data_IF_495504388872
#
_entry.id   IF_495504388872
#
_cell.length_a   1.000
_cell.length_b   1.000
_cell.length_c   1.000
_cell.angle_alpha   90.00
_cell.angle_beta   90.00
_cell.angle_gamma   90.00
#
_symmetry.space_group_name_H-M   'P 1'
#
loop_
_entity.id
_entity.type
_entity.pdbx_description
1 polymer ?
#
# COMPACT_ATOMS: atom_id res chain seq x y z
N UNK A 1 -40.81 -3.77 80.00
CA UNK A 1 -42.20 -2.88 79.99
C UNK A 1 -42.07 -1.60 78.86
N UNK A 2 -42.64 -2.28 77.70
CA UNK A 2 -42.71 -1.22 76.42
C UNK A 2 -41.09 -0.59 76.09
N UNK A 3 -40.56 -0.91 74.77
CA UNK A 3 -40.26 -0.26 73.61
C UNK A 3 -40.90 -0.85 72.45
N UNK A 4 -41.75 0.69 71.85
CA UNK A 4 -41.51 1.41 70.19
C UNK A 4 -42.08 1.91 70.37
N UNK A 5 -42.11 2.69 69.13
CA UNK A 5 -41.31 2.61 67.45
C UNK A 5 -40.69 3.53 67.02
N UNK A 6 -39.95 2.92 65.96
CA UNK A 6 -38.95 4.01 65.26
C UNK A 6 -39.64 4.90 64.09
N UNK A 7 -38.39 5.42 63.60
CA UNK A 7 -38.62 6.25 62.03
C UNK A 7 -39.47 7.30 62.09
N UNK A 8 -38.96 8.89 61.16
CA UNK A 8 -38.28 8.43 59.94
C UNK A 8 -36.95 9.51 59.81
N UNK A 9 -36.18 8.96 58.72
CA UNK A 9 -36.11 9.76 57.68
C UNK A 9 -34.67 9.16 56.51
N UNK A 10 -35.06 8.68 55.47
CA UNK A 10 -34.71 9.09 54.07
C UNK A 10 -33.74 9.37 53.83
N UNK A 11 -32.99 8.22 53.45
CA UNK A 11 -31.70 8.18 52.43
C UNK A 11 -31.47 9.28 51.13
N UNK A 12 -31.42 10.51 50.96
CA UNK A 12 -31.23 10.77 49.57
C UNK A 12 -29.86 10.78 49.09
N UNK A 13 -29.79 9.93 48.14
CA UNK A 13 -28.49 9.67 47.55
C UNK A 13 -28.83 11.02 46.34
N UNK A 14 -27.83 11.80 46.58
CA UNK A 14 -27.74 12.67 45.35
C UNK A 14 -26.81 12.02 44.08
N UNK A 15 -26.92 11.98 43.00
CA UNK A 15 -25.64 11.49 42.25
C UNK A 15 -24.83 12.86 41.46
N UNK A 16 -23.63 12.27 41.77
CA UNK A 16 -22.44 13.22 41.59
C UNK A 16 -22.25 13.80 40.05
N UNK A 17 -22.78 15.27 40.07
CA UNK A 17 -22.63 15.94 38.70
C UNK A 17 -21.06 15.80 38.35
N UNK A 18 -20.74 14.91 37.11
CA UNK A 18 -19.58 15.26 36.63
C UNK A 18 -19.62 16.41 35.73
N UNK A 19 -18.94 17.44 35.91
CA UNK A 19 -18.66 18.64 34.77
C UNK A 19 -18.66 17.73 33.08
N UNK A 20 -19.77 17.82 32.53
CA UNK A 20 -19.46 17.85 31.46
C UNK A 20 -18.95 18.75 30.64
N UNK A 21 -17.83 18.77 30.41
CA UNK A 21 -16.87 19.31 28.99
C UNK A 21 -16.78 19.15 27.90
N UNK A 22 -17.99 18.20 27.67
CA UNK A 22 -17.54 17.96 25.83
C UNK A 22 -17.20 19.00 25.18
N UNK A 23 -16.42 19.18 25.07
CA UNK A 23 -15.49 20.53 24.06
C UNK A 23 -15.90 19.77 22.95
N UNK A 24 -16.87 20.75 21.92
CA UNK A 24 -17.77 20.50 20.83
C UNK A 24 -16.32 20.18 20.00
N UNK A 25 -16.41 18.76 19.25
CA UNK A 25 -15.93 18.52 18.16
C UNK A 25 -15.86 19.32 17.13
N UNK A 26 -15.47 21.02 17.29
CA UNK A 26 -15.60 22.21 16.74
C UNK A 26 -15.57 21.96 15.07
N UNK A 27 -16.72 21.65 14.42
CA UNK A 27 -16.96 21.83 13.31
C UNK A 27 -16.17 20.80 12.21
N UNK A 28 -16.85 19.75 11.25
CA UNK A 28 -16.26 19.60 9.77
C UNK A 28 -16.00 20.87 9.40
N UNK A 29 -14.93 20.89 9.54
CA UNK A 29 -14.15 21.87 8.21
C UNK A 29 -14.38 20.84 7.44
N UNK A 30 -15.08 21.20 5.91
CA UNK A 30 -15.92 20.67 4.89
C UNK A 30 -14.56 20.11 4.38
N UNK A 31 -14.35 18.58 4.26
CA UNK A 31 -13.56 17.95 4.11
C UNK A 31 -13.42 17.98 2.30
N UNK A 32 -12.68 18.74 1.52
CA UNK A 32 -12.09 18.85 0.12
C UNK A 32 -12.14 17.69 -0.20
N UNK A 33 -13.39 16.79 -1.16
CA UNK A 33 -12.79 15.82 -1.76
C UNK A 33 -12.16 15.92 -3.14
N UNK A 34 -11.11 15.14 -2.90
CA UNK A 34 -9.94 15.11 -4.17
C UNK A 34 -10.58 14.64 -5.03
N UNK A 35 -10.63 15.30 -6.07
CA UNK A 35 -10.78 14.66 -7.80
C UNK A 35 -9.60 13.49 -8.05
N UNK A 36 -10.04 12.38 -8.19
CA UNK A 36 -9.69 11.25 -8.89
C UNK A 36 -7.85 11.29 -9.90
N UNK A 37 -8.07 12.53 -10.95
CA UNK A 37 -7.34 13.55 -11.76
C UNK A 37 -6.23 14.40 -11.10
N UNK A 38 -6.65 14.73 -9.92
CA UNK A 38 -5.95 15.64 -9.04
C UNK A 38 -4.70 14.66 -8.12
N UNK A 39 -5.38 13.94 -7.40
CA UNK A 39 -4.53 12.74 -7.00
C UNK A 39 -3.27 11.82 -7.71
N UNK A 40 -4.15 11.15 -9.00
CA UNK A 40 -3.06 11.19 -10.18
C UNK A 40 -2.18 12.14 -10.47
N UNK A 41 -2.70 13.09 -10.84
CA UNK A 41 -1.05 14.16 -11.49
C UNK A 41 -0.31 14.68 -10.01
N UNK A 42 -1.09 14.79 -8.63
CA UNK A 42 0.00 14.81 -7.51
C UNK A 42 1.21 13.63 -7.32
N UNK A 43 0.54 12.67 -7.38
CA UNK A 43 1.26 11.32 -7.32
C UNK A 43 2.38 11.17 -8.82
N UNK A 44 2.13 11.31 -9.45
CA UNK A 44 2.77 11.49 -10.92
C UNK A 44 4.15 11.87 -10.91
N UNK A 45 3.66 13.49 -9.94
CA UNK A 45 5.00 14.61 -9.86
C UNK A 45 5.67 13.68 -8.81
N UNK A 46 5.47 13.30 -8.39
CA UNK A 46 6.25 12.63 -6.43
C UNK A 46 6.77 10.98 -6.99
N UNK A 47 6.41 10.36 -7.98
CA UNK A 47 6.94 8.81 -8.39
C UNK A 47 8.17 8.72 -7.73
N UNK A 48 9.68 9.77 -8.26
CA UNK A 48 10.65 9.15 -7.91
C UNK A 48 10.82 9.57 -6.58
N UNK A 49 10.46 9.96 -5.83
CA UNK A 49 10.96 10.23 -4.36
C UNK A 49 10.09 9.18 -3.74
N UNK A 50 8.99 8.96 -3.99
CA UNK A 50 8.08 7.44 -3.55
C UNK A 50 8.91 6.07 -3.55
N UNK A 51 9.54 6.45 -4.86
CA UNK A 51 10.39 5.13 -5.58
C UNK A 51 11.66 4.79 -4.95
N UNK A 52 12.60 5.85 -4.10
CA UNK A 52 13.37 6.19 -3.93
C UNK A 52 13.74 5.99 -1.95
N UNK A 53 12.35 6.44 -1.73
CA UNK A 53 12.21 6.26 -0.38
C UNK A 53 12.00 4.77 -0.30
N UNK A 54 10.58 3.93 -1.18
CA UNK A 54 10.66 2.38 -0.71
C UNK A 54 12.13 1.59 -1.40
N UNK A 55 12.63 2.27 -2.33
CA UNK A 55 14.06 1.52 -2.76
C UNK A 55 15.12 1.27 -1.23
N UNK A 56 14.79 2.57 -0.68
CA UNK A 56 16.03 2.98 0.20
C UNK A 56 15.26 1.68 1.72
N UNK A 57 14.09 2.10 1.92
CA UNK A 57 13.69 0.96 3.10
C UNK A 57 13.88 -0.12 2.95
N UNK A 58 13.40 -0.63 1.85
CA UNK A 58 13.64 -2.07 0.87
C UNK A 58 15.01 -2.49 1.73
N UNK A 59 16.14 -1.72 0.82
CA UNK A 59 17.37 -1.92 0.86
C UNK A 59 17.93 -2.14 2.11
N UNK A 60 17.52 -0.55 2.99
CA UNK A 60 17.83 -1.11 4.05
C UNK A 60 17.75 -2.33 5.10
N UNK A 61 16.66 -3.13 5.25
CA UNK A 61 16.45 -4.42 5.54
C UNK A 61 17.09 -5.58 5.38
N UNK A 62 17.48 -5.49 4.17
CA UNK A 62 18.19 -6.83 3.50
C UNK A 62 20.02 -6.49 3.49
N UNK A 63 20.52 -7.69 3.95
CA UNK A 63 21.78 -7.81 4.14
C UNK A 63 22.84 -7.93 3.01
N UNK A 64 21.94 -8.54 2.33
CA UNK A 64 22.55 -9.32 0.48
C UNK A 64 22.01 -8.46 -0.80
N UNK A 65 22.49 -7.49 -1.23
CA UNK A 65 22.20 -7.32 -2.47
C UNK A 65 23.07 -7.10 -3.36
N UNK A 66 22.84 -8.11 -4.51
CA UNK A 66 23.75 -7.87 -5.94
C UNK A 66 23.05 -6.89 -6.59
N UNK A 67 23.68 -6.08 -7.37
CA UNK A 67 24.01 -4.93 -8.28
C UNK A 67 22.90 -5.00 -9.25
N UNK A 68 22.48 -6.40 -9.43
CA UNK A 68 21.80 -7.03 -10.51
C UNK A 68 20.22 -7.27 -9.58
N UNK A 69 20.54 -7.25 -8.35
CA UNK A 69 18.96 -7.84 -7.64
C UNK A 69 18.43 -6.28 -7.27
N UNK A 70 19.71 -5.36 -7.11
CA UNK A 70 19.55 -4.05 -7.19
C UNK A 70 18.61 -3.33 -7.90
N UNK A 71 19.58 -3.54 -9.61
CA UNK A 71 18.55 -3.45 -10.84
C UNK A 71 17.53 -3.67 -11.21
N UNK A 72 17.00 -5.01 -11.17
CA UNK A 72 15.93 -5.67 -11.14
C UNK A 72 14.87 -5.01 -10.39
N UNK A 73 14.96 -4.84 -8.66
CA UNK A 73 13.95 -4.60 -7.91
C UNK A 73 13.80 -3.02 -8.09
N UNK A 74 14.56 -1.99 -8.57
CA UNK A 74 14.34 -0.80 -8.99
C UNK A 74 13.68 -0.37 -10.44
N UNK A 75 13.61 -1.50 -11.05
CA UNK A 75 13.15 -1.93 -12.52
C UNK A 75 11.41 -2.05 -12.01
N UNK A 76 11.24 -3.40 -11.13
CA UNK A 76 9.79 -3.71 -10.45
C UNK A 76 9.26 -2.21 -9.44
N UNK A 77 10.19 -1.30 -8.66
CA UNK A 77 9.50 -0.14 -8.44
C UNK A 77 9.21 0.74 -9.06
N UNK A 78 10.14 1.11 -9.77
CA UNK A 78 9.85 2.21 -11.11
C UNK A 78 8.01 1.79 -12.04
N UNK A 79 8.21 0.33 -11.98
CA UNK A 79 6.67 0.10 -12.87
C UNK A 79 5.44 0.27 -12.13
N UNK A 80 5.60 -0.34 -10.58
CA UNK A 80 4.46 0.11 -9.47
C UNK A 80 4.39 1.93 -9.62
N UNK A 81 5.46 2.46 -9.24
CA UNK A 81 5.22 4.04 -8.75
C UNK A 81 4.52 4.75 -10.60
N UNK A 82 5.08 4.12 -11.41
CA UNK A 82 4.22 4.23 -13.22
C UNK A 82 2.66 4.13 -13.02
N UNK A 83 2.44 2.70 -12.40
CA UNK A 83 1.07 2.44 -12.52
C UNK A 83 0.49 2.71 -11.18
N UNK A 84 1.00 3.04 -10.01
CA UNK A 84 -0.21 3.79 -8.98
C UNK A 84 -0.86 5.40 -9.30
N UNK A 85 -0.36 6.16 -9.71
CA UNK A 85 -1.17 6.79 -9.96
C UNK A 85 -2.83 6.98 -10.68
N UNK A 86 -2.83 6.15 -11.87
CA UNK A 86 -3.66 5.86 -12.61
C UNK A 86 -4.53 4.74 -11.75
N UNK A 87 -4.08 3.95 -10.81
CA UNK A 87 -4.97 2.90 -10.30
C UNK A 87 -5.27 3.96 -9.05
N UNK A 88 -5.26 4.75 -8.53
CA UNK A 88 -5.70 5.81 -7.68
C UNK A 88 -6.70 6.48 -8.56
N UNK A 89 -6.68 6.79 -9.68
CA UNK A 89 -6.95 8.07 -10.31
C UNK A 89 -8.35 7.35 -10.99
N UNK A 90 -8.86 8.41 -12.16
CA UNK A 90 -9.81 8.05 -13.23
C UNK A 90 -9.44 6.49 -14.02
N UNK A 91 -8.86 5.71 -14.29
CA UNK A 91 -8.03 4.46 -15.27
C UNK A 91 -7.79 3.51 -14.32
N UNK A 92 -8.54 3.20 -13.55
CA UNK A 92 -8.23 2.15 -12.28
C UNK A 92 -8.18 0.97 -12.85
N UNK A 93 -9.30 1.14 -14.04
CA UNK A 93 -9.97 -0.28 -14.70
C UNK A 93 -9.53 -0.47 -15.67
N UNK A 94 -8.60 0.25 -16.22
CA UNK A 94 -7.59 -0.17 -16.97
C UNK A 94 -6.11 -0.51 -16.91
N UNK A 95 -5.60 -0.02 -15.96
CA UNK A 95 -4.49 -0.11 -15.42
C UNK A 95 -4.40 -1.44 -14.05
N UNK A 96 -5.69 -2.04 -13.62
CA UNK A 96 -5.85 -2.96 -12.58
C UNK A 96 -5.21 -4.38 -12.69
N UNK A 97 -5.55 -4.52 -13.81
CA UNK A 97 -4.79 -5.73 -14.50
C UNK A 97 -3.73 -6.00 -14.80
N UNK A 98 -2.77 -4.64 -15.04
CA UNK A 98 -1.45 -4.70 -15.00
C UNK A 98 -0.52 -4.81 -13.47
N UNK A 99 -1.13 -4.25 -12.41
CA UNK A 99 -1.05 -4.33 -11.44
C UNK A 99 -1.09 -5.52 -10.89
N UNK A 100 -1.52 -5.91 -11.36
CA UNK A 100 -2.00 -7.39 -10.69
C UNK A 100 -0.96 -8.35 -10.91
N UNK A 101 -0.59 -8.21 -12.53
CA UNK A 101 0.59 -9.04 -13.22
C UNK A 101 1.75 -9.20 -12.67
N UNK A 102 1.72 -7.20 -12.44
CA UNK A 102 3.52 -6.86 -12.00
C UNK A 102 3.05 -7.55 -10.26
N UNK A 103 2.08 -7.14 -9.95
CA UNK A 103 2.66 -8.20 -8.10
C UNK A 103 2.82 -9.32 -8.47
N UNK A 104 1.98 -10.15 -8.85
CA UNK A 104 2.10 -11.24 -9.14
C UNK A 104 3.80 -11.82 -9.29
N UNK A 105 4.48 -10.94 -10.67
CA UNK A 105 5.22 -11.30 -10.91
C UNK A 105 6.80 -10.56 -9.79
N UNK A 106 6.51 -9.92 -9.60
CA UNK A 106 7.01 -9.38 -8.13
C UNK A 106 7.21 -10.32 -7.15
N UNK A 107 5.91 -11.27 -6.53
CA UNK A 107 6.11 -12.19 -6.05
C UNK A 107 7.11 -13.72 -6.15
N UNK A 108 7.05 -13.66 -7.59
CA UNK A 108 7.86 -15.35 -8.04
C UNK A 108 9.39 -14.07 -7.73
N UNK A 109 9.26 -13.54 -8.17
CA UNK A 109 11.13 -12.96 -8.43
C UNK A 109 11.31 -12.80 -6.86
N UNK A 110 10.82 -12.44 -5.72
CA UNK A 110 10.94 -12.42 -4.02
C UNK A 110 10.95 -14.00 -4.04
N UNK A 111 10.16 -15.01 -4.59
CA UNK A 111 10.12 -15.99 -3.95
C UNK A 111 11.91 -16.72 -4.23
N UNK A 112 11.99 -16.46 -5.96
CA UNK A 112 13.67 -16.73 -6.09
C UNK A 112 14.92 -15.79 -5.63
N UNK A 113 14.43 -14.62 -4.66
CA UNK A 113 15.06 -13.63 -3.83
C UNK A 113 15.76 -14.63 -2.78
N UNK A 114 14.90 -15.80 -2.63
CA UNK A 114 14.79 -16.40 -1.20
C UNK A 114 14.11 -15.87 -0.24
N UNK A 115 13.06 -14.70 -0.41
CA UNK A 115 12.26 -14.00 0.88
C UNK A 115 10.89 -15.13 1.20
N UNK A 116 10.64 -14.80 2.45
CA UNK A 116 9.83 -15.61 2.70
C UNK A 116 8.11 -14.70 2.53
N UNK A 117 6.61 -14.93 2.23
CA UNK A 117 5.94 -14.76 2.18
C UNK A 117 5.65 -13.18 3.13
N UNK A 118 6.15 -13.38 4.10
CA UNK A 118 5.68 -12.29 5.03
C UNK A 118 6.85 -10.85 4.88
N UNK A 119 7.86 -11.38 4.15
CA UNK A 119 8.90 -10.23 3.70
C UNK A 119 8.39 -9.84 2.82
N UNK A 120 7.53 -9.86 1.81
CA UNK A 120 6.77 -9.89 0.31
C UNK A 120 6.00 -8.83 0.52
N UNK A 121 4.84 -9.11 1.74
CA UNK A 121 3.75 -8.55 2.37
C UNK A 121 4.97 -7.23 2.98
N UNK A 122 5.70 -7.07 3.61
CA UNK A 122 6.44 -5.98 4.25
C UNK A 122 7.06 -4.95 2.91
N UNK A 123 7.23 -5.34 2.15
CA UNK A 123 7.81 -5.01 0.64
C UNK A 123 6.52 -3.48 0.54
N UNK A 124 5.65 -4.48 0.91
CA UNK A 124 4.30 -3.42 -0.18
C UNK A 124 4.08 -2.73 1.33
N UNK A 125 4.04 -3.09 2.68
CA UNK A 125 3.57 -2.48 3.63
C UNK A 125 4.61 -0.56 3.63
N UNK A 126 6.01 -1.28 3.43
CA UNK A 126 6.55 0.18 3.01
C UNK A 126 6.02 0.90 2.14
N UNK A 127 5.27 0.71 1.10
CA UNK A 127 5.12 1.44 -0.11
C UNK A 127 3.57 2.68 0.33
N UNK A 128 2.85 1.53 1.14
CA UNK A 128 1.84 2.09 2.06
C UNK A 128 2.20 3.59 3.04
N UNK A 129 3.11 2.67 4.05
CA UNK A 129 4.06 3.57 4.85
C UNK A 129 4.35 4.86 4.17
N UNK A 130 5.14 5.06 2.89
CA UNK A 130 5.77 5.74 2.16
C UNK A 130 4.54 6.65 1.73
N UNK A 131 3.32 6.10 0.75
CA UNK A 131 2.57 7.07 0.23
C UNK A 131 1.82 7.88 1.23
N UNK A 132 1.78 7.48 2.33
CA UNK A 132 0.66 7.81 3.90
C UNK A 132 2.04 8.63 4.24
N UNK A 133 3.14 8.98 4.38
CA UNK A 133 3.90 9.56 5.03
C UNK A 133 4.22 11.09 3.78
N UNK A 134 4.25 10.31 2.64
CA UNK A 134 4.30 11.53 1.47
C UNK A 134 3.14 12.17 1.45
N UNK A 135 1.12 11.74 1.55
CA UNK A 135 0.36 12.80 1.43
C UNK A 135 -0.14 13.33 2.75
N UNK A 136 1.03 13.06 3.79
CA UNK A 136 0.60 13.96 5.10
C UNK A 136 2.20 15.01 5.12
N UNK A 137 3.02 14.75 4.37
CA UNK A 137 4.23 15.52 4.60
C UNK A 137 3.85 17.26 3.24
N UNK A 138 3.14 16.75 2.18
CA UNK A 138 2.83 17.35 1.12
C UNK A 138 1.54 17.16 0.80
N UNK A 139 0.58 17.35 1.31
CA UNK A 139 -0.66 16.85 1.02
C UNK A 139 -1.49 17.46 -0.57
N UNK A 140 -1.65 17.06 -1.30
CA UNK A 140 -2.06 17.13 -2.50
C UNK A 140 -3.30 18.59 -2.57
N UNK A 141 -3.98 18.43 -1.81
CA UNK A 141 -4.99 19.93 -1.75
C UNK A 141 -4.39 20.75 -0.61
N UNK A 142 -4.23 22.60 -0.83
CA UNK A 142 -3.64 23.25 -0.04
C UNK A 142 -4.75 23.42 0.34
N UNK A 143 -4.48 23.37 2.28
CA UNK A 143 -5.38 24.18 3.27
C UNK A 143 -5.03 22.76 4.70
N UNK A 144 -5.58 23.33 5.32
CA UNK A 144 -5.30 22.60 6.73
C UNK A 144 -6.29 21.16 6.65
N UNK A 145 -7.09 20.70 5.25
CA UNK A 145 -7.98 19.88 5.15
C UNK A 145 -7.10 18.81 5.07
N UNK A 146 -7.36 17.83 6.05
CA UNK A 146 -7.06 16.05 5.67
C UNK A 146 -7.90 15.30 4.90
N UNK A 147 -7.22 14.69 4.09
CA UNK A 147 -7.62 13.40 3.33
C UNK A 147 -8.74 13.08 3.54
N UNK A 148 -9.99 12.85 2.30
CA UNK A 148 -11.22 11.58 3.40
C UNK A 148 -10.48 10.62 3.23
N UNK A 149 -11.35 9.76 4.30
CA UNK A 149 -11.24 8.76 4.78
C UNK A 149 -11.74 7.16 3.84
N UNK A 150 -12.28 7.81 2.98
CA UNK A 150 -12.76 6.94 1.23
C UNK A 150 -11.90 6.90 0.72
N UNK A 151 -10.56 8.27 0.56
CA UNK A 151 -9.55 8.49 -0.71
C UNK A 151 -8.78 7.47 0.02
N UNK A 152 -7.93 7.75 1.10
CA UNK A 152 -7.49 6.22 2.26
C UNK A 152 -7.75 5.20 1.85
N UNK A 153 -9.00 4.87 2.05
CA UNK A 153 -9.55 3.42 2.29
C UNK A 153 -9.17 2.68 0.39
N UNK A 154 -9.80 3.97 -0.04
CA UNK A 154 -9.29 3.69 -1.58
C UNK A 154 -7.95 3.32 -2.20
N UNK A 155 -7.09 3.66 -1.39
CA UNK A 155 -5.46 3.54 -1.83
C UNK A 155 -5.41 2.60 -1.06
N UNK A 156 -5.60 1.95 0.52
CA UNK A 156 -5.31 1.07 0.78
C UNK A 156 -6.08 -0.17 -0.04
N UNK A 157 -6.82 -0.47 -0.26
CA UNK A 157 -7.65 -1.40 -1.31
C UNK A 157 -6.96 -1.55 -2.50
N UNK A 158 -6.49 -0.61 -2.95
CA UNK A 158 -5.74 -1.16 -4.44
C UNK A 158 -4.17 -1.65 -4.00
N UNK A 159 -3.34 -0.92 -3.01
CA UNK A 159 -2.12 -1.51 -2.62
C UNK A 159 -2.49 -3.16 -2.25
N UNK A 160 -3.81 -3.56 -1.58
CA UNK A 160 -4.09 -5.06 -0.71
C UNK A 160 -3.72 -6.09 -1.53
N UNK A 161 -5.06 -5.19 -2.58
CA UNK A 161 -4.74 -5.98 -4.47
C UNK A 161 -3.79 -6.41 -4.47
N UNK A 162 -2.56 -6.03 -4.54
CA UNK A 162 -1.41 -6.05 -5.16
C UNK A 162 -0.77 -7.06 -3.95
N UNK A 163 -0.64 -6.69 -3.13
CA UNK A 163 -0.63 -7.49 -1.68
C UNK A 163 -0.84 -8.81 -1.83
N UNK A 164 -2.13 -9.54 -2.01
CA UNK A 164 -2.78 -10.78 -1.94
C UNK A 164 -2.11 -11.07 -3.36
N UNK A 165 -2.28 -10.57 -4.91
CA UNK A 165 -1.58 -10.73 -5.88
C UNK A 165 -0.03 -11.54 -6.10
N UNK A 166 0.55 -10.56 -5.43
CA UNK A 166 2.45 -11.17 -4.85
C UNK A 166 2.56 -12.27 -3.96
N UNK A 167 1.47 -12.35 -3.34
CA UNK A 167 1.34 -13.60 -2.22
C UNK A 167 1.27 -14.82 -3.04
N UNK A 168 0.40 -15.07 -3.76
CA UNK A 168 -0.35 -15.63 -5.10
C UNK A 168 0.83 -16.21 -6.05
N UNK A 169 1.52 -15.44 -6.27
CA UNK A 169 2.39 -15.49 -7.06
C UNK A 169 3.96 -15.68 -6.54
N UNK A 170 4.25 -15.19 -5.44
CA UNK A 170 5.59 -16.21 -4.40
C UNK A 170 5.19 -17.87 -4.42
N UNK A 171 3.63 -17.91 -3.53
CA UNK A 171 3.24 -19.21 -3.39
C UNK A 171 3.65 -20.30 -4.32
N UNK A 172 2.87 -19.80 -5.49
CA UNK A 172 3.56 -20.33 -7.03
C UNK A 172 4.59 -20.95 -7.51
N UNK A 173 5.47 -19.62 -7.22
CA UNK A 173 6.83 -19.99 -7.41
C UNK A 173 7.94 -20.88 -6.83
N UNK A 174 7.10 -20.76 -5.00
CA UNK A 174 7.49 -22.06 -4.68
C UNK A 174 6.85 -23.50 -4.43
N UNK A 175 5.49 -23.69 -4.99
CA UNK A 175 5.17 -24.74 -5.33
C UNK A 175 5.94 -25.51 -6.33
N UNK A 176 6.25 -24.49 -7.28
CA UNK A 176 6.96 -25.17 -8.83
C UNK A 176 8.18 -25.54 -8.11
N UNK A 177 8.93 -24.54 -7.49
CA UNK A 177 10.41 -25.51 -7.19
C UNK A 177 10.47 -26.42 -6.10
N UNK A 178 9.46 -26.49 -5.55
CA UNK A 178 9.51 -27.88 -4.76
C UNK A 178 9.20 -29.35 -6.18
N UNK A 179 7.96 -28.75 -6.54
CA UNK A 179 7.91 -29.67 -7.31
C UNK A 179 8.87 -30.51 -8.44
N UNK A 180 9.65 -29.43 -8.72
CA UNK A 180 10.90 -29.64 -9.38
C UNK A 180 11.96 -30.22 -8.67
N UNK A 181 12.44 -30.33 -7.47
CA UNK A 181 12.99 -31.13 -6.81
C UNK A 181 13.95 -30.19 -6.16
N UNK A 182 14.06 -28.55 -6.43
CA UNK A 182 14.89 -28.09 -5.66
C UNK A 182 14.95 -27.94 -3.81
N UNK A 183 13.39 -27.90 -3.86
CA UNK A 183 12.90 -27.98 -2.20
C UNK A 183 13.01 -26.12 -1.44
N UNK A 184 14.30 -25.78 -1.92
CA UNK A 184 14.76 -24.40 -1.39
C UNK A 184 14.91 -23.75 -3.00
N UNK A 185 14.59 -22.64 -3.37
CA UNK A 185 14.74 -21.66 -4.32
C UNK A 185 16.12 -21.82 -4.71
N UNK A 186 16.76 -22.01 -5.17
CA UNK A 186 18.16 -22.04 -5.63
C UNK A 186 18.60 -20.57 -6.34
N UNK A 187 19.78 -19.77 -5.91
CA UNK A 187 19.37 -18.01 -5.59
C UNK A 187 19.11 -17.63 -7.35
N UNK A 188 18.20 -16.79 -7.46
CA UNK A 188 18.10 -16.31 -8.60
C UNK A 188 19.25 -15.82 -9.75
N UNK A 189 19.17 -17.13 -10.98
CA UNK A 189 19.86 -17.59 -11.93
C UNK A 189 20.14 -16.36 -12.99
N UNK A 190 21.35 -16.45 -13.55
CA UNK A 190 20.66 -15.59 -15.13
C UNK A 190 19.74 -15.43 -15.57
N UNK A 191 19.41 -16.76 -16.02
CA UNK A 191 18.28 -16.86 -16.69
C UNK A 191 16.79 -16.65 -16.55
N UNK A 192 16.43 -17.24 -15.12
CA UNK A 192 15.06 -16.44 -14.57
C UNK A 192 15.22 -14.85 -14.70
N UNK A 193 16.33 -14.29 -14.41
CA UNK A 193 16.40 -13.00 -14.13
C UNK A 193 15.95 -12.25 -15.76
N UNK A 194 16.62 -12.88 -16.73
CA UNK A 194 16.55 -12.72 -18.02
C UNK A 194 14.49 -12.69 -18.71
N UNK A 195 14.45 -13.76 -17.73
CA UNK A 195 12.96 -14.29 -18.21
C UNK A 195 11.94 -12.81 -17.34
N UNK A 196 11.94 -12.58 -15.86
CA UNK A 196 11.73 -12.09 -15.31
C UNK A 196 11.55 -10.52 -16.00
N UNK A 197 12.77 -10.06 -16.24
CA UNK A 197 13.50 -8.85 -17.05
C UNK A 197 12.20 -8.49 -18.61
N UNK A 198 12.19 -9.80 -18.97
CA UNK A 198 11.19 -9.76 -20.37
C UNK A 198 10.35 -9.95 -20.21
N UNK A 199 9.50 -10.35 -18.94
CA UNK A 199 8.38 -10.47 -18.74
C UNK A 199 7.73 -8.87 -18.08
N UNK A 200 8.94 -8.48 -17.34
CA UNK A 200 8.65 -6.75 -16.77
C UNK A 200 8.48 -5.55 -17.81
N UNK A 201 9.69 -5.63 -18.53
CA UNK A 201 9.36 -5.30 -20.16
C UNK A 201 8.13 -5.24 -20.50
N UNK A 202 7.50 -6.28 -20.81
CA UNK A 202 6.42 -6.32 -21.26
C UNK A 202 4.92 -5.62 -20.90
N UNK A 203 5.30 -5.88 -19.27
CA UNK A 203 3.86 -5.66 -18.74
C UNK A 203 4.23 -3.68 -18.56
N UNK A 204 5.58 -3.52 -18.67
CA UNK A 204 5.98 -1.98 -18.95
C UNK A 204 4.92 -1.38 -20.60
N UNK A 205 5.42 -1.95 -21.65
CA UNK A 205 4.99 -1.68 -22.68
C UNK A 205 3.57 -1.72 -22.87
N UNK A 206 2.86 -2.02 -22.35
CA UNK A 206 1.48 -2.84 -22.25
C UNK A 206 0.93 -1.80 -21.04
N UNK A 207 1.24 -1.04 -20.30
CA UNK A 207 1.00 0.57 -19.21
C UNK A 207 0.68 1.23 -19.89
N UNK A 208 2.35 1.70 -21.08
CA UNK A 208 2.86 2.57 -21.38
C UNK A 208 1.92 2.92 -22.86
N UNK A 209 1.87 1.93 -23.12
CA UNK A 209 0.28 1.84 -24.28
C UNK A 209 -1.31 2.31 -24.13
N UNK A 210 -1.76 1.98 -23.07
CA UNK A 210 -2.60 2.21 -22.25
C UNK A 210 -2.62 3.47 -21.93
N UNK A 211 -1.48 4.11 -21.41
CA UNK A 211 -1.12 5.44 -20.76
C UNK A 211 -1.32 6.62 -22.08
N UNK A 212 -1.03 6.02 -23.21
CA UNK A 212 -1.04 6.97 -24.47
C UNK A 212 -1.94 6.73 -24.54
N UNK A 213 -3.01 5.82 -24.98
CA UNK A 213 -4.10 5.89 -25.51
C UNK A 213 -5.08 6.79 -24.38
N UNK A 214 -4.96 6.75 -23.28
CA UNK A 214 -5.71 7.34 -22.03
C UNK A 214 -5.31 9.29 -22.56
N UNK A 215 -4.21 9.55 -23.28
CA UNK A 215 -3.79 10.50 -22.72
C UNK A 215 -4.56 11.63 -24.14
N UNK A 216 -4.85 10.81 -25.32
CA UNK A 216 -5.23 10.68 -26.79
C UNK A 216 -6.72 11.00 -26.81
N UNK A 217 -7.10 10.41 -25.68
CA UNK A 217 -8.72 10.29 -26.06
C UNK A 217 -9.80 11.43 -24.76
#
# INVERSE_FOLDING_TARGET
MREQPADPTSSSSQPTRYPSSVVPISRAAGRRKLEPVELSRWLEERAERLRDRWLGEVRARDVAWSDEIEELTRDFLDLFVLVLPHGLGPYREQVEPLWLQASELFGQMAAQRGLAAGEVIEEFQILRDALIRLLYQDPPVQGAEPLSLRDILRMNRFIDRGVTQASVGHTDALFFSLFQGSGVAESLTDDVRGEIRHQLSGIRREVEAVLRFLRRG
#
